data_IF_165485487954
#
_entry.id   IF_165485487954
#
_cell.length_a   1.000
_cell.length_b   1.000
_cell.length_c   1.000
_cell.angle_alpha   90.00
_cell.angle_beta   90.00
_cell.angle_gamma   90.00
#
_symmetry.space_group_name_H-M   'P 1'
#
loop_
_entity.id
_entity.type
_entity.pdbx_description
1 polymer ?
#
# COMPACT_ATOMS: atom_id res chain seq x y z
N UNK A 1 -0.53 20.02 -5.66
CA UNK A 1 0.10 18.51 -6.33
C UNK A 1 -1.07 17.14 -5.40
N UNK A 2 -1.61 16.52 -6.59
CA UNK A 2 -2.47 15.21 -6.08
C UNK A 2 -2.42 14.31 -6.72
N UNK A 3 -1.79 13.59 -6.33
CA UNK A 3 -2.09 12.35 -7.23
C UNK A 3 -2.66 10.86 -6.83
N UNK A 4 -3.50 10.73 -7.55
CA UNK A 4 -3.85 9.15 -6.81
C UNK A 4 -3.49 8.03 -7.38
N UNK A 5 -2.86 6.94 -6.84
CA UNK A 5 -2.41 5.79 -7.61
C UNK A 5 -3.66 4.87 -6.89
N UNK A 6 -3.91 3.76 -8.13
CA UNK A 6 -4.19 2.36 -7.76
C UNK A 6 -4.00 1.08 -8.37
N UNK A 7 -4.30 0.41 -7.22
CA UNK A 7 -3.65 -0.76 -6.94
C UNK A 7 -3.43 -1.70 -8.16
N UNK A 8 -4.77 -1.47 -8.73
CA UNK A 8 -4.65 -2.22 -9.94
C UNK A 8 -4.54 -1.80 -11.61
N UNK A 9 -4.14 -0.46 -11.24
CA UNK A 9 -3.08 0.76 -12.19
C UNK A 9 -1.97 0.20 -12.34
N UNK A 10 -1.01 -1.12 -13.05
CA UNK A 10 0.30 -1.21 -12.97
C UNK A 10 0.33 -0.69 -14.07
N UNK A 11 -0.24 0.82 -14.87
CA UNK A 11 0.38 1.82 -15.77
C UNK A 11 2.07 2.30 -14.81
N UNK A 12 2.69 1.72 -15.66
CA UNK A 12 4.34 2.45 -15.60
C UNK A 12 3.59 3.24 -15.91
N UNK A 13 4.25 4.63 -15.17
CA UNK A 13 4.50 6.10 -15.29
C UNK A 13 4.92 5.80 -16.79
N UNK A 14 4.47 6.48 -17.68
CA UNK A 14 4.88 6.79 -19.13
C UNK A 14 5.92 7.78 -18.88
N UNK A 15 6.33 8.41 -17.52
CA UNK A 15 7.12 9.29 -17.69
C UNK A 15 8.45 9.54 -17.46
N UNK A 16 8.76 8.00 -17.48
CA UNK A 16 10.46 7.96 -17.35
C UNK A 16 11.03 7.01 -18.69
N UNK A 17 10.28 6.59 -19.92
CA UNK A 17 10.55 6.51 -21.07
C UNK A 17 10.92 7.68 -21.89
N UNK A 18 12.09 8.01 -22.05
CA UNK A 18 13.12 8.41 -22.77
C UNK A 18 13.32 7.61 -24.41
N UNK A 19 12.10 7.58 -25.10
CA UNK A 19 11.77 6.59 -26.55
C UNK A 19 13.72 6.42 -27.16
N UNK A 20 14.77 7.55 -27.22
CA UNK A 20 15.91 7.03 -26.91
C UNK A 20 16.44 6.65 -26.61
N UNK A 21 16.03 5.95 -25.05
CA UNK A 21 16.88 4.95 -24.19
C UNK A 21 16.19 3.63 -24.00
N UNK A 22 16.79 2.77 -24.49
CA UNK A 22 16.32 1.20 -24.63
C UNK A 22 16.41 0.64 -22.97
N UNK A 23 17.08 1.31 -22.25
CA UNK A 23 16.90 1.42 -21.09
C UNK A 23 17.25 2.38 -19.74
N UNK A 24 16.56 2.29 -18.40
CA UNK A 24 16.59 3.14 -17.54
C UNK A 24 16.37 2.31 -16.25
N UNK A 25 17.73 2.88 -15.55
CA UNK A 25 17.50 2.45 -14.26
C UNK A 25 16.53 3.24 -13.72
N UNK A 26 15.82 2.78 -12.11
CA UNK A 26 14.68 3.75 -11.45
C UNK A 26 16.26 4.87 -10.84
N UNK A 27 15.28 5.33 -10.21
CA UNK A 27 15.76 6.87 -9.32
C UNK A 27 16.65 6.25 -8.30
N UNK A 28 17.93 6.49 -8.10
CA UNK A 28 18.75 6.02 -6.73
C UNK A 28 18.19 5.67 -5.91
N UNK A 29 17.32 6.79 -5.39
CA UNK A 29 16.87 6.71 -3.85
C UNK A 29 15.46 5.33 -3.68
N UNK A 30 15.02 5.55 -4.96
CA UNK A 30 13.71 3.97 -5.27
C UNK A 30 15.10 2.86 -4.96
N UNK A 31 16.13 2.95 -5.96
CA UNK A 31 16.53 1.41 -5.54
C UNK A 31 17.25 1.16 -4.06
N UNK A 32 17.99 2.42 -3.65
CA UNK A 32 18.07 1.84 -2.28
C UNK A 32 17.30 2.05 -1.61
N UNK A 33 15.90 2.43 -1.44
CA UNK A 33 14.97 1.98 -0.83
C UNK A 33 14.56 0.42 -1.34
N UNK A 34 14.41 0.12 -2.61
CA UNK A 34 13.84 -1.22 -2.90
C UNK A 34 14.81 -2.47 -2.60
N UNK A 35 16.43 -2.17 -1.94
CA UNK A 35 17.22 -3.06 -1.62
C UNK A 35 16.77 -3.09 0.14
N UNK A 36 16.55 -1.50 0.28
CA UNK A 36 15.91 -1.79 2.54
C UNK A 36 14.56 -2.47 2.35
N UNK A 37 13.51 -2.86 1.83
CA UNK A 37 12.74 -3.33 1.33
C UNK A 37 12.57 -4.83 1.14
N UNK A 38 13.98 -5.12 0.44
CA UNK A 38 14.41 -6.98 0.57
C UNK A 38 14.45 -7.26 -1.22
N UNK A 39 14.76 -6.50 -2.18
CA UNK A 39 15.27 -7.18 -3.65
C UNK A 39 16.04 -8.36 -3.16
N UNK A 40 16.32 -8.98 -4.27
CA UNK A 40 17.48 -9.79 -4.53
C UNK A 40 18.84 -9.26 -5.73
N UNK A 41 18.22 -8.52 -6.10
CA UNK A 41 18.73 -7.82 -7.49
C UNK A 41 20.22 -6.94 -6.88
N UNK A 42 20.84 -6.94 -8.48
CA UNK A 42 21.84 -5.64 -7.88
C UNK A 42 21.15 -4.33 -7.83
N UNK A 43 20.08 -4.31 -8.89
CA UNK A 43 19.47 -3.26 -9.14
C UNK A 43 18.08 -3.17 -10.26
N UNK A 44 17.36 -2.53 -9.94
CA UNK A 44 16.23 -2.64 -11.11
C UNK A 44 16.07 -1.24 -12.13
N UNK A 45 15.90 -1.55 -13.07
CA UNK A 45 15.50 -0.80 -14.19
C UNK A 45 14.31 -0.96 -14.53
N UNK A 46 13.79 -0.26 -15.65
CA UNK A 46 12.73 -0.55 -16.98
C UNK A 46 13.79 -0.09 -18.30
N UNK A 47 13.06 -1.33 -18.96
CA UNK A 47 13.70 -1.42 -20.10
C UNK A 47 12.48 -0.99 -21.75
N UNK A 48 12.55 -0.53 -22.55
CA UNK A 48 11.50 -0.26 -23.60
C UNK A 48 12.25 -1.43 -24.23
N UNK A 49 11.08 -2.06 -25.06
CA UNK A 49 11.52 -2.39 -26.48
C UNK A 49 10.82 -2.02 -27.46
N UNK A 50 11.40 -2.54 -28.49
CA UNK A 50 10.86 -2.00 -30.21
C UNK A 50 9.55 -2.56 -30.51
N UNK A 51 8.94 -3.45 -29.75
CA UNK A 51 7.75 -4.48 -30.07
C UNK A 51 6.91 -4.19 -29.29
N UNK A 52 7.09 -3.47 -27.75
CA UNK A 52 6.09 -3.14 -26.92
C UNK A 52 6.78 -1.33 -26.24
N UNK A 53 5.19 -0.84 -26.67
CA UNK A 53 5.10 0.41 -26.34
C UNK A 53 5.23 0.92 -24.81
N UNK A 54 5.41 -0.33 -23.76
CA UNK A 54 5.24 -0.16 -22.30
C UNK A 54 6.58 -0.73 -21.98
N UNK A 55 6.87 0.75 -21.25
CA UNK A 55 8.22 0.21 -20.41
C UNK A 55 7.83 -1.07 -19.24
N UNK A 56 8.97 -2.52 -19.53
CA UNK A 56 8.71 -3.17 -18.48
C UNK A 56 10.04 -2.85 -17.24
N UNK A 57 9.20 -3.47 -16.16
CA UNK A 57 10.65 -3.39 -14.81
C UNK A 57 10.90 -4.91 -15.40
N UNK A 58 12.70 -4.63 -14.83
CA UNK A 58 14.02 -5.85 -14.83
C UNK A 58 14.63 -5.90 -13.77
N UNK A 59 15.30 -6.71 -12.86
CA UNK A 59 15.60 -7.03 -11.98
C UNK A 59 16.96 -7.68 -12.62
N UNK A 60 18.14 -6.65 -12.14
CA UNK A 60 19.43 -6.85 -13.08
C UNK A 60 20.43 -7.61 -11.75
N UNK A 61 21.30 -8.57 -12.35
CA UNK A 61 22.33 -9.28 -11.78
C UNK A 61 23.76 -9.05 -12.64
N UNK A 62 24.52 -8.40 -11.86
CA UNK A 62 25.73 -8.26 -12.15
C UNK A 62 26.93 -9.47 -11.76
N UNK A 63 27.03 -10.37 -12.29
CA UNK A 63 28.11 -11.17 -12.37
C UNK A 63 29.53 -10.64 -11.66
N UNK A 64 29.90 -10.77 -10.72
CA UNK A 64 31.21 -10.23 -10.14
C UNK A 64 32.43 -10.66 -10.95
N UNK A 65 32.17 -12.15 -11.48
CA UNK A 65 33.49 -13.18 -12.21
C UNK A 65 33.57 -12.99 -13.14
N UNK A 66 32.54 -12.50 -14.65
CA UNK A 66 32.70 -12.49 -15.78
C UNK A 66 31.95 -11.02 -15.94
N UNK A 67 31.87 -10.05 -14.71
CA UNK A 67 31.41 -8.92 -15.53
C UNK A 67 30.35 -8.53 -16.06
N UNK A 68 29.69 -9.82 -16.62
CA UNK A 68 28.15 -9.89 -17.64
C UNK A 68 27.13 -9.31 -16.40
N UNK A 69 26.55 -8.85 -17.31
CA UNK A 69 24.99 -7.96 -16.49
C UNK A 69 23.80 -8.56 -16.96
N UNK A 70 23.04 -9.63 -16.24
CA UNK A 70 21.89 -10.12 -16.74
C UNK A 70 20.85 -9.52 -16.20
N UNK A 71 19.65 -9.20 -17.15
CA UNK A 71 18.22 -8.54 -16.26
C UNK A 71 17.38 -10.15 -16.53
N UNK A 72 16.26 -10.07 -16.18
CA UNK A 72 15.58 -10.99 -15.60
C UNK A 72 14.17 -9.66 -16.00
N UNK A 73 12.97 -10.42 -15.86
CA UNK A 73 12.20 -9.32 -16.01
C UNK A 73 11.38 -9.81 -14.51
N UNK A 74 10.59 -8.73 -13.72
CA UNK A 74 10.59 -8.11 -12.66
C UNK A 74 9.49 -9.33 -12.11
N UNK A 75 8.49 -9.33 -13.04
CA UNK A 75 7.22 -9.80 -13.08
C UNK A 75 7.95 -11.34 -12.54
N UNK A 76 8.57 -11.90 -13.45
CA UNK A 76 9.69 -13.34 -12.84
C UNK A 76 9.84 -13.90 -12.05
N UNK A 77 10.80 -12.68 -11.22
CA UNK A 77 11.76 -12.61 -10.44
C UNK A 77 11.62 -12.24 -8.73
N UNK A 78 10.57 -10.82 -9.32
CA UNK A 78 9.95 -10.21 -7.59
C UNK A 78 8.94 -10.87 -7.31
N UNK A 79 8.56 -10.71 -5.98
CA UNK A 79 7.37 -10.50 -5.49
C UNK A 79 6.16 -9.42 -5.95
N UNK A 80 5.01 -9.30 -6.37
CA UNK A 80 4.29 -8.29 -6.45
C UNK A 80 3.85 -7.74 -5.62
N UNK A 81 4.65 -7.42 -4.37
CA UNK A 81 4.56 -6.55 -3.31
C UNK A 81 6.05 -5.54 -3.61
N UNK A 82 7.42 -6.26 -4.02
CA UNK A 82 8.07 -5.51 -4.14
C UNK A 82 7.88 -4.88 -5.58
N UNK A 83 7.51 -5.17 -6.89
CA UNK A 83 7.31 -4.31 -7.59
C UNK A 83 6.65 -3.12 -7.60
N UNK A 84 4.76 -3.28 -6.37
CA UNK A 84 3.95 -2.55 -6.13
C UNK A 84 4.86 -1.15 -5.77
N UNK A 85 6.49 -1.84 -4.60
CA UNK A 85 6.54 -0.78 -4.04
C UNK A 85 7.72 0.10 -4.80
N UNK A 86 7.77 -0.42 -5.49
CA UNK A 86 8.85 -0.07 -6.48
C UNK A 86 8.20 1.14 -7.45
N UNK A 87 6.78 0.94 -7.64
CA UNK A 87 5.90 1.61 -8.69
C UNK A 87 5.75 2.88 -7.70
N UNK A 88 5.91 2.52 -6.76
CA UNK A 88 4.56 3.73 -5.45
C UNK A 88 5.66 4.58 -5.46
N UNK A 89 6.90 3.92 -4.68
CA UNK A 89 7.87 4.90 -4.06
C UNK A 89 8.33 6.07 -4.36
N UNK A 90 8.28 6.49 -5.59
CA UNK A 90 8.86 7.76 -6.27
C UNK A 90 7.71 8.76 -6.74
N UNK A 91 6.17 8.33 -5.85
CA UNK A 91 5.34 9.22 -5.78
C UNK A 91 5.18 9.51 -3.93
N UNK A 92 5.57 8.76 -3.65
CA UNK A 92 6.46 9.04 -2.39
C UNK A 92 7.02 9.78 -2.42
N UNK A 93 8.18 10.25 -2.98
CA UNK A 93 9.64 10.90 -3.20
C UNK A 93 9.11 12.38 -3.65
N UNK A 94 8.06 12.29 -4.27
CA UNK A 94 7.40 13.73 -5.09
C UNK A 94 6.23 14.36 -4.85
N UNK A 95 5.67 13.51 -3.49
CA UNK A 95 4.91 14.48 -2.61
C UNK A 95 5.75 14.92 -1.91
N UNK A 96 7.23 14.17 -1.23
CA UNK A 96 7.43 15.40 -0.04
C UNK A 96 8.39 16.17 -0.42
N UNK A 97 8.83 16.07 -2.13
CA UNK A 97 9.32 17.18 -2.32
C UNK A 97 8.57 18.39 -2.93
N UNK A 98 7.20 18.05 -2.75
CA UNK A 98 6.77 18.91 -3.41
C UNK A 98 5.55 19.63 -2.27
N UNK A 99 5.59 18.86 -1.30
CA UNK A 99 4.32 19.48 -0.12
C UNK A 99 2.69 19.41 -0.83
N UNK A 100 2.98 17.95 -1.72
CA UNK A 100 1.77 17.56 -2.39
C UNK A 100 0.92 16.54 -1.26
N UNK A 101 -0.26 16.07 -1.97
CA UNK A 101 -1.06 14.95 -1.34
C UNK A 101 -0.93 14.27 -2.16
N UNK A 102 -0.45 12.67 -1.51
CA UNK A 102 -0.54 11.50 -2.20
C UNK A 102 -1.78 10.68 -1.38
N UNK A 103 -2.38 10.57 -2.55
CA UNK A 103 -3.91 9.43 -2.61
C UNK A 103 -3.60 8.17 -3.11
N UNK A 104 -3.86 7.32 -2.41
CA UNK A 104 -3.54 5.64 -2.28
C UNK A 104 -4.35 4.65 -2.01
N UNK A 105 -5.19 4.24 -2.85
CA UNK A 105 -6.52 3.00 -2.78
C UNK A 105 -5.68 1.92 -2.32
N UNK A 106 -6.13 0.80 -1.64
CA UNK A 106 -5.52 -0.11 -0.92
C UNK A 106 -3.86 0.14 -0.77
N UNK A 107 -3.44 0.91 0.10
CA UNK A 107 -2.09 0.73 0.49
C UNK A 107 -1.62 -0.05 0.94
N UNK A 108 -2.42 -1.04 1.43
CA UNK A 108 -1.56 -2.54 1.94
C UNK A 108 -1.39 -3.63 1.11
N UNK A 109 -2.22 -3.32 -0.03
CA UNK A 109 -2.41 -4.55 -0.93
C UNK A 109 -0.77 -5.16 -1.26
N UNK A 110 -0.10 -6.21 -0.96
CA UNK A 110 0.53 -7.20 -1.17
C UNK A 110 1.92 -6.35 -0.76
N UNK A 111 1.98 -5.24 0.32
CA UNK A 111 3.29 -4.43 0.68
C UNK A 111 3.25 -4.96 1.89
N UNK A 112 4.51 -5.32 2.67
CA UNK A 112 4.83 -5.78 3.64
C UNK A 112 4.30 -4.78 4.51
N UNK A 113 3.60 -4.88 5.90
CA UNK A 113 3.10 -3.67 6.80
C UNK A 113 4.40 -3.01 7.48
N UNK A 114 5.60 -3.35 7.81
CA UNK A 114 6.71 -2.40 8.40
C UNK A 114 7.01 -1.54 7.44
N UNK A 115 6.90 -2.04 6.11
CA UNK A 115 7.57 -0.74 5.12
C UNK A 115 6.59 0.24 4.73
N UNK A 116 4.86 0.13 4.48
CA UNK A 116 4.11 0.85 5.22
C UNK A 116 3.83 1.51 6.14
N UNK A 117 4.52 1.44 7.56
CA UNK A 117 4.64 1.86 9.23
C UNK A 117 5.44 2.58 8.53
N UNK A 118 6.75 2.25 7.99
CA UNK A 118 8.18 3.30 7.54
C UNK A 118 7.31 4.70 6.79
N UNK A 119 6.82 4.07 5.82
CA UNK A 119 6.23 5.41 5.00
C UNK A 119 5.79 6.84 5.50
N UNK A 120 4.56 5.79 6.50
CA UNK A 120 3.97 6.71 7.38
C UNK A 120 4.61 7.55 8.13
N UNK A 121 5.76 7.14 8.89
CA UNK A 121 6.31 7.33 9.94
C UNK A 121 7.19 9.05 9.22
N UNK A 122 7.34 8.37 8.39
CA UNK A 122 7.99 9.74 7.30
C UNK A 122 7.19 11.23 6.70
N UNK A 123 6.01 10.63 6.78
CA UNK A 123 4.79 11.51 6.69
C UNK A 123 4.69 12.08 8.36
N UNK A 124 4.55 11.71 9.12
CA UNK A 124 4.84 12.33 10.21
C UNK A 124 5.76 12.95 10.58
N UNK A 125 7.13 12.76 10.11
CA UNK A 125 8.38 13.56 11.14
C UNK A 125 8.45 14.97 10.28
N UNK A 126 8.19 15.56 11.02
CA UNK A 126 8.27 17.10 10.88
C UNK A 126 9.85 17.52 10.24
N UNK A 127 11.06 16.82 10.87
CA UNK A 127 12.35 17.32 10.32
C UNK A 127 12.73 16.37 8.82
N UNK A 128 11.95 15.92 8.45
CA UNK A 128 12.02 15.35 6.75
C UNK A 128 10.97 15.61 5.98
N UNK A 129 9.88 16.05 6.76
CA UNK A 129 8.67 16.31 5.84
C UNK A 129 8.52 17.93 5.77
N UNK A 130 9.06 18.59 5.78
CA UNK A 130 9.50 19.98 5.69
C UNK A 130 8.66 20.90 4.99
N UNK A 131 8.00 19.91 3.48
CA UNK A 131 7.25 21.06 3.07
C UNK A 131 5.40 20.36 3.34
N UNK A 132 5.42 19.56 4.27
CA UNK A 132 3.86 19.39 4.94
C UNK A 132 3.29 18.76 4.01
N UNK A 133 4.16 17.52 3.12
CA UNK A 133 3.12 17.02 2.61
C UNK A 133 1.89 15.97 3.20
N UNK A 134 1.07 15.36 2.55
CA UNK A 134 0.09 14.54 2.97
C UNK A 134 0.26 13.23 2.33
N UNK A 135 -0.43 12.18 3.30
CA UNK A 135 -1.03 11.14 2.75
C UNK A 135 -2.21 10.62 3.24
N UNK A 136 -3.08 10.68 1.82
CA UNK A 136 -4.21 9.63 2.30
C UNK A 136 -4.79 8.82 1.70
N UNK A 137 -5.07 7.56 2.49
CA UNK A 137 -4.84 5.97 1.95
C UNK A 137 -6.35 5.38 2.70
N UNK A 138 -6.46 4.02 1.91
CA UNK A 138 -7.99 3.23 2.71
C UNK A 138 -6.54 1.82 2.81
N UNK A 139 -7.16 0.83 3.38
CA UNK A 139 -7.42 -0.16 4.18
C UNK A 139 -8.05 -0.95 4.52
N UNK A 140 -8.10 -2.24 4.38
CA UNK A 140 -8.28 -3.38 5.00
C UNK A 140 -7.92 -4.00 6.06
N UNK A 141 -6.51 -3.56 6.67
CA UNK A 141 -6.06 -4.39 7.21
C UNK A 141 -5.63 -3.71 8.48
N UNK A 142 -7.09 -4.32 9.58
CA UNK A 142 -6.49 -3.34 11.42
C UNK A 142 -5.40 -3.46 11.91
N UNK A 143 -3.88 -3.81 11.36
CA UNK A 143 -3.20 -3.72 11.99
C UNK A 143 -2.64 -1.94 11.97
N UNK A 144 -2.88 -1.42 11.01
CA UNK A 144 -2.79 -0.14 10.85
C UNK A 144 -3.63 0.88 12.09
N UNK A 145 -5.05 0.60 12.66
CA UNK A 145 -5.42 0.67 14.14
C UNK A 145 -4.77 0.58 14.89
N UNK A 146 -3.81 1.23 15.12
CA UNK A 146 -2.40 1.16 16.36
C UNK A 146 -2.25 3.07 16.83
N UNK A 147 -2.21 2.78 17.84
CA UNK A 147 -2.36 4.66 18.43
C UNK A 147 -1.03 5.24 18.84
N UNK A 148 -0.10 4.16 18.48
CA UNK A 148 1.54 4.23 18.01
C UNK A 148 1.73 5.11 16.96
N UNK A 149 0.86 4.89 15.95
CA UNK A 149 1.44 5.08 14.04
C UNK A 149 -0.01 6.29 14.16
N UNK A 150 -1.03 6.36 14.65
CA UNK A 150 -2.56 7.32 14.13
C UNK A 150 -2.73 8.00 15.48
N UNK A 151 -3.31 9.31 15.41
CA UNK A 151 -4.31 9.97 15.69
C UNK A 151 -5.78 9.54 16.00
N UNK A 152 -6.66 9.42 16.93
CA UNK A 152 -8.01 9.17 16.60
C UNK A 152 -8.78 9.97 15.00
N UNK A 153 -8.29 11.51 15.45
CA UNK A 153 -8.42 11.97 14.26
C UNK A 153 -8.20 11.79 12.52
N UNK A 154 -6.86 11.13 12.95
CA UNK A 154 -6.19 10.76 11.72
C UNK A 154 -7.19 9.35 11.01
N UNK A 155 -7.88 8.35 11.58
CA UNK A 155 -8.29 7.00 11.25
C UNK A 155 -9.81 7.54 11.24
N UNK A 156 -10.53 7.16 10.09
CA UNK A 156 -11.08 7.31 9.33
C UNK A 156 -12.29 5.81 9.50
N UNK A 157 -13.27 5.63 9.37
CA UNK A 157 -13.77 4.35 9.24
C UNK A 157 -15.16 4.70 8.06
N UNK A 158 -15.37 3.78 6.87
CA UNK A 158 -16.50 3.87 6.10
C UNK A 158 -17.26 2.95 6.56
N UNK A 159 -18.55 2.99 6.20
CA UNK A 159 -19.27 1.75 6.74
C UNK A 159 -20.76 2.42 5.83
N UNK A 160 -21.12 1.03 5.05
CA UNK A 160 -22.32 0.86 4.34
C UNK A 160 -23.61 0.43 4.40
N UNK A 161 -24.62 1.00 4.34
CA UNK A 161 -25.86 0.38 4.60
C UNK A 161 -26.24 -0.31 3.71
N UNK A 162 -26.40 -1.50 3.91
CA UNK A 162 -26.58 -2.89 3.18
C UNK A 162 -28.37 -3.03 2.36
N UNK A 163 -29.34 -1.92 3.10
CA UNK A 163 -30.40 -2.00 2.48
C UNK A 163 -30.67 -0.51 1.64
N UNK A 164 -29.73 0.57 2.00
CA UNK A 164 -30.00 1.83 1.27
C UNK A 164 -29.10 2.03 0.16
N UNK A 165 -27.65 1.12 0.70
CA UNK A 165 -26.51 1.36 -0.16
C UNK A 165 -25.47 2.53 0.41
N UNK A 166 -26.25 3.63 0.97
CA UNK A 166 -25.62 4.33 1.62
C UNK A 166 -24.43 4.54 2.32
N UNK A 167 -23.12 5.11 1.99
CA UNK A 167 -22.24 5.06 2.96
C UNK A 167 -21.92 6.61 4.08
N UNK A 168 -21.40 6.11 5.48
CA UNK A 168 -21.10 6.83 5.97
C UNK A 168 -20.12 6.91 6.80
N UNK A 169 -18.98 8.03 6.19
CA UNK A 169 -17.48 8.09 6.85
C UNK A 169 -17.70 9.08 8.48
N UNK A 170 -16.93 8.44 8.94
CA UNK A 170 -16.53 8.95 10.16
C UNK A 170 -15.32 8.76 10.98
N UNK A 171 -14.96 9.84 12.23
CA UNK A 171 -14.04 9.52 12.62
C UNK A 171 -13.55 8.99 14.05
N UNK A 172 -12.60 8.05 14.19
CA UNK A 172 -12.49 7.82 15.60
C UNK A 172 -12.86 8.36 17.22
N UNK A 173 -12.30 9.93 16.59
CA UNK A 173 -12.42 10.91 17.37
C UNK A 173 -13.66 11.22 17.79
N UNK A 174 -14.89 10.90 17.12
CA UNK A 174 -16.27 11.35 17.04
C UNK A 174 -16.44 10.25 17.92
N UNK A 175 -16.49 8.89 18.63
CA UNK A 175 -16.41 8.40 19.84
C UNK A 175 -16.24 9.46 20.99
N UNK A 176 -15.63 10.30 21.32
CA UNK A 176 -15.51 10.86 22.57
C UNK A 176 -13.88 10.57 23.18
N UNK A 177 -14.29 10.52 24.20
CA UNK A 177 -12.86 10.25 25.10
C UNK A 177 -14.11 9.90 26.70
N UNK A 178 -14.96 9.77 26.67
CA UNK A 178 -15.48 9.40 27.90
C UNK A 178 -17.08 8.89 27.87
N UNK A 179 -17.59 7.40 28.55
CA UNK A 179 -18.64 6.58 28.86
C UNK A 179 -17.92 5.37 27.88
N UNK A 180 -19.26 4.35 28.29
CA UNK A 180 -18.83 3.07 27.30
C UNK A 180 -18.24 2.73 26.52
N UNK A 181 -18.33 3.74 25.56
CA UNK A 181 -17.92 4.00 23.62
C UNK A 181 -17.02 4.75 23.89
N UNK A 182 -16.68 5.52 24.79
CA UNK A 182 -15.29 6.19 24.64
C UNK A 182 -13.63 5.96 24.23
N UNK A 183 -12.89 6.49 23.40
CA UNK A 183 -11.78 5.72 23.08
C UNK A 183 -10.64 6.76 23.57
N UNK A 184 -9.85 6.58 24.25
CA UNK A 184 -8.94 6.88 25.16
C UNK A 184 -7.60 6.68 24.02
N UNK A 185 -6.54 8.02 23.89
CA UNK A 185 -5.39 8.06 23.80
C UNK A 185 -4.67 6.74 24.55
N UNK A 186 -3.95 5.89 23.46
CA UNK A 186 -2.87 4.60 23.62
C UNK A 186 -3.47 3.23 23.73
N UNK A 187 -5.17 3.40 23.79
CA UNK A 187 -6.34 2.33 23.71
C UNK A 187 -5.46 1.75 22.89
N UNK A 188 -6.24 0.51 23.14
CA UNK A 188 -5.91 -1.07 21.84
C UNK A 188 -6.90 -0.61 20.58
N UNK A 189 -6.69 -0.14 19.67
CA UNK A 189 -8.00 -0.19 18.99
C UNK A 189 -8.29 -0.97 18.15
N UNK A 190 -7.18 -1.99 17.38
CA UNK A 190 -7.61 -3.00 16.72
C UNK A 190 -8.51 -4.15 17.44
N UNK A 191 -8.07 -4.26 18.82
CA UNK A 191 -9.04 -5.01 19.82
C UNK A 191 -10.30 -5.23 19.91
N UNK A 192 -10.52 -3.41 19.89
CA UNK A 192 -11.81 -2.89 20.29
C UNK A 192 -12.68 -2.95 18.93
N UNK A 193 -12.37 -2.85 17.94
CA UNK A 193 -12.60 -3.12 16.41
C UNK A 193 -12.86 -4.31 16.53
N UNK A 194 -12.34 -4.90 16.54
CA UNK A 194 -13.04 -6.55 16.26
C UNK A 194 -13.56 -7.34 17.14
N UNK A 195 -14.28 -5.95 18.03
CA UNK A 195 -15.40 -6.78 19.21
C UNK A 195 -16.57 -5.94 18.27
N UNK A 196 -16.21 -5.02 17.56
CA UNK A 196 -17.49 -4.38 16.86
C UNK A 196 -17.88 -2.85 17.68
N UNK A 197 -17.12 -2.48 18.49
CA UNK A 197 -16.87 -1.49 19.31
C UNK A 197 -17.35 0.15 18.09
N UNK A 198 -16.29 0.14 17.46
CA UNK A 198 -16.41 1.37 16.25
C UNK A 198 -17.38 0.99 14.99
N UNK A 199 -18.35 0.28 15.43
CA UNK A 199 -18.86 -0.30 13.44
C UNK A 199 -17.66 -0.33 12.85
N UNK A 200 -18.20 -0.62 11.74
CA UNK A 200 -17.49 -0.87 10.17
C UNK A 200 -17.07 -2.10 9.84
N UNK A 201 -18.00 -3.22 10.41
CA UNK A 201 -17.15 -4.78 10.98
C UNK A 201 -18.36 -5.36 10.21
N UNK A 202 -18.48 -6.11 9.29
CA UNK A 202 -18.92 -7.12 9.08
C UNK A 202 -19.12 -8.39 9.57
N UNK A 203 -19.72 -9.01 9.93
CA UNK A 203 -19.24 -10.13 10.16
C UNK A 203 -20.03 -11.31 9.54
N UNK A 204 -18.93 -12.08 9.31
CA UNK A 204 -19.33 -13.13 8.38
C UNK A 204 -18.55 -14.64 8.73
N UNK A 205 -19.85 -15.26 8.71
CA UNK A 205 -20.04 -16.29 9.01
C UNK A 205 -20.27 -17.38 7.08
N UNK A 206 -19.05 -18.33 7.06
CA UNK A 206 -19.19 -19.04 5.84
C UNK A 206 -20.25 -20.41 5.99
N UNK A 207 -20.21 -20.73 7.28
CA UNK A 207 -20.46 -22.09 8.11
C UNK A 207 -21.61 -22.47 7.05
N UNK A 208 -22.61 -21.44 6.93
CA UNK A 208 -24.30 -22.36 6.88
C UNK A 208 -23.71 -22.38 5.37
N UNK A 209 -23.29 -21.90 4.83
CA UNK A 209 -22.75 -22.29 2.92
C UNK A 209 -22.19 -23.52 3.04
N UNK A 210 -21.32 -23.93 3.92
CA UNK A 210 -20.48 -25.05 3.57
C UNK A 210 -21.29 -26.23 4.10
N UNK A 211 -21.97 -26.14 5.35
CA UNK A 211 -23.24 -26.74 6.07
C UNK A 211 -24.33 -27.45 4.64
N UNK A 212 -24.52 -26.72 4.10
CA UNK A 212 -25.93 -27.15 2.75
C UNK A 212 -25.19 -27.75 1.71
N UNK A 213 -23.85 -26.93 1.35
CA UNK A 213 -23.20 -28.16 0.50
C UNK A 213 -22.95 -29.24 0.80
N UNK A 214 -22.25 -29.71 2.05
CA UNK A 214 -22.01 -31.12 2.89
C UNK A 214 -23.20 -32.12 3.34
N UNK A 215 -24.44 -31.62 3.78
CA UNK A 215 -25.63 -32.40 4.01
C UNK A 215 -25.87 -33.16 2.51
N UNK A 216 -26.26 -32.43 1.54
CA UNK A 216 -26.61 -32.86 0.05
C UNK A 216 -25.59 -33.94 -0.48
N UNK A 217 -24.31 -34.01 -0.37
CA UNK A 217 -23.41 -35.45 -0.53
C UNK A 217 -23.80 -36.46 0.22
N UNK A 218 -24.57 -36.31 1.37
CA UNK A 218 -24.46 -38.06 2.55
C UNK A 218 -26.48 -37.83 1.83
N UNK A 219 -26.71 -37.68 1.34
CA UNK A 219 -28.49 -38.42 1.01
C UNK A 219 -28.31 -38.46 -0.87
N UNK A 220 -27.24 -38.73 -1.09
CA UNK A 220 -26.84 -39.32 -2.94
C UNK A 220 -26.04 -40.24 -2.43
#
# INVERSE_FOLDING_TARGET
>A
FMVIYRADSMQLIKRFADPKKKAIYVEKTTDEAAKLFGINSNAVGYVVSDDEPDAKLYSVFKNMKNKKTTAVAADIFESYGTIRFINMFPLVIKAMQTGGTLVVDEFDASIHPMALMSIINVFHNDDVNIHHAQLIFNTHNPIFLNSNLFRRDEIKFVERDDDTHDSVLYALSDFGTTGDKGVRKHEDYMSKYFISQYGAIKDIDFTPIFEEILCDEKEG
#
